data_IF_494040998587
#
_entry.id   IF_494040998587
#
_cell.length_a   1.000
_cell.length_b   1.000
_cell.length_c   1.000
_cell.angle_alpha   90.00
_cell.angle_beta   90.00
_cell.angle_gamma   90.00
#
_symmetry.space_group_name_H-M   'P 1'
#
loop_
_entity.id
_entity.type
_entity.pdbx_description
1 polymer ?
#
# COMPACT_ATOMS: atom_id res chain seq x y z
N UNK A 1 28.56 21.49 -15.75
CA UNK A 1 28.21 21.28 -14.46
C UNK A 1 27.24 20.80 -14.28
N UNK A 2 27.20 19.21 -14.51
CA UNK A 2 26.60 18.35 -14.08
C UNK A 2 25.87 18.09 -12.63
N UNK A 3 25.08 18.96 -12.32
CA UNK A 3 24.82 18.85 -10.60
C UNK A 3 23.98 17.45 -10.58
N UNK A 4 24.79 16.59 -9.80
CA UNK A 4 24.16 14.69 -9.19
C UNK A 4 23.00 15.30 -8.57
N UNK A 5 22.33 15.12 -9.38
CA UNK A 5 20.55 15.14 -8.88
C UNK A 5 20.46 13.92 -8.24
N UNK A 6 20.71 13.90 -6.60
CA UNK A 6 20.65 12.19 -6.04
C UNK A 6 19.36 11.49 -6.97
N UNK A 7 19.46 10.57 -6.10
CA UNK A 7 17.73 9.44 -6.32
C UNK A 7 16.47 10.43 -6.37
N UNK A 8 15.52 10.23 -7.39
CA UNK A 8 14.83 10.80 -7.41
C UNK A 8 13.31 9.97 -6.13
N UNK A 9 12.31 10.11 -6.31
CA UNK A 9 11.35 9.40 -4.61
C UNK A 9 11.24 7.84 -6.19
N UNK A 10 11.22 7.78 -7.20
CA UNK A 10 10.54 7.04 -7.69
C UNK A 10 11.55 5.91 -7.89
N UNK A 11 13.23 6.47 -7.98
CA UNK A 11 14.38 5.10 -8.08
C UNK A 11 14.24 4.85 -6.65
N UNK A 12 14.08 5.58 -5.22
CA UNK A 12 14.57 4.83 -3.60
C UNK A 12 13.12 4.17 -3.60
N UNK A 13 11.89 4.62 -3.84
CA UNK A 13 10.70 3.63 -3.91
C UNK A 13 11.21 2.48 -4.91
N UNK A 14 11.58 2.03 -5.72
CA UNK A 14 11.57 0.52 -6.79
C UNK A 14 12.96 0.43 -6.09
N UNK A 15 14.09 0.63 -5.04
CA UNK A 15 14.96 0.06 -4.75
C UNK A 15 14.57 -0.78 -3.20
N UNK A 16 13.32 0.08 -2.83
CA UNK A 16 12.58 -0.75 -1.54
C UNK A 16 11.63 -1.39 -2.10
N UNK A 17 11.14 -1.45 -2.85
CA UNK A 17 10.25 -2.57 -3.56
C UNK A 17 10.47 -3.73 -3.53
N UNK A 18 12.00 -3.72 -4.60
CA UNK A 18 13.23 -4.97 -4.65
C UNK A 18 13.73 -5.59 -3.13
N UNK A 19 13.73 -4.32 -2.09
CA UNK A 19 14.57 -4.96 -0.94
C UNK A 19 13.16 -5.40 0.00
N UNK A 20 12.14 -5.41 0.08
CA UNK A 20 11.20 -5.88 0.29
C UNK A 20 10.10 -7.07 -0.51
N UNK A 21 10.80 -7.14 -2.00
CA UNK A 21 10.76 -8.61 -2.40
C UNK A 21 9.27 -8.14 -3.10
N UNK A 22 8.75 -7.16 -3.19
CA UNK A 22 7.62 -6.75 -3.72
C UNK A 22 7.59 -6.06 -5.10
N UNK A 23 8.11 -7.36 -6.22
CA UNK A 23 8.70 -6.69 -7.23
C UNK A 23 6.98 -7.56 -8.42
N UNK A 24 5.90 -8.07 -7.88
CA UNK A 24 5.05 -8.40 -8.90
C UNK A 24 3.88 -7.48 -8.16
N UNK A 25 3.66 -6.38 -9.44
CA UNK A 25 2.43 -5.52 -9.16
C UNK A 25 1.21 -5.85 -10.06
N UNK A 26 -0.27 -5.87 -9.27
CA UNK A 26 -1.39 -5.96 -9.92
C UNK A 26 -1.92 -4.29 -9.83
N UNK A 27 -2.42 -4.73 -11.32
CA UNK A 27 -3.25 -3.13 -11.38
C UNK A 27 -3.76 -2.70 -12.28
N UNK A 28 -4.64 -1.87 -12.39
CA UNK A 28 -5.26 -1.22 -13.38
C UNK A 28 -5.03 0.12 -13.38
N UNK A 29 -3.98 0.92 -14.13
CA UNK A 29 -3.14 2.04 -13.97
C UNK A 29 -4.31 3.23 -15.03
N UNK A 30 -4.19 4.09 -14.87
CA UNK A 30 -5.17 5.36 -15.15
C UNK A 30 -3.73 6.41 -15.39
N UNK A 31 -4.10 7.68 -15.78
CA UNK A 31 -2.99 8.54 -16.26
C UNK A 31 -2.41 9.28 -15.11
N UNK A 32 -3.01 8.91 -13.58
CA UNK A 32 -2.01 9.24 -12.20
C UNK A 32 -1.15 8.46 -12.24
N UNK A 33 -0.74 7.16 -12.82
CA UNK A 33 -0.29 6.17 -11.48
C UNK A 33 1.35 6.06 -13.17
N UNK A 34 0.47 6.74 -14.51
CA UNK A 34 1.84 6.74 -15.58
C UNK A 34 3.30 6.82 -15.22
N UNK A 35 3.46 8.21 -14.22
CA UNK A 35 4.61 8.42 -13.81
C UNK A 35 5.20 7.03 -12.46
N UNK A 36 4.16 6.78 -12.21
CA UNK A 36 5.15 5.47 -11.52
C UNK A 36 5.36 4.44 -12.64
N UNK A 37 4.79 4.16 -13.49
CA UNK A 37 5.17 3.07 -14.28
C UNK A 37 6.42 3.53 -15.68
N UNK A 38 6.55 5.14 -15.66
CA UNK A 38 7.25 5.65 -16.17
C UNK A 38 8.62 4.49 -16.07
N UNK A 39 9.42 4.09 -16.94
CA UNK A 39 11.02 3.30 -17.26
C UNK A 39 10.33 2.02 -16.43
N UNK A 40 9.80 1.59 -16.30
CA UNK A 40 8.95 0.59 -15.13
C UNK A 40 10.30 -1.12 -15.56
N UNK A 41 11.14 -1.12 -14.38
CA UNK A 41 12.16 -1.87 -14.65
C UNK A 41 11.81 -3.46 -15.17
N UNK A 42 13.17 -4.17 -16.03
CA UNK A 42 12.74 -5.42 -16.33
C UNK A 42 12.77 -6.57 -15.45
N UNK A 43 13.23 -6.41 -14.09
CA UNK A 43 13.13 -6.91 -12.76
C UNK A 43 11.64 -6.77 -12.14
N UNK A 44 10.50 -6.23 -12.20
CA UNK A 44 9.19 -6.22 -11.90
C UNK A 44 8.31 -6.91 -13.14
N UNK A 45 7.61 -7.27 -12.51
CA UNK A 45 6.49 -8.44 -13.34
C UNK A 45 5.00 -7.03 -12.88
N UNK A 46 4.30 -6.58 -13.77
CA UNK A 46 3.10 -5.63 -13.79
C UNK A 46 2.22 -6.64 -14.19
N UNK A 47 0.97 -7.53 -13.50
CA UNK A 47 -0.24 -8.36 -13.74
C UNK A 47 -1.46 -6.96 -14.10
N UNK A 48 -1.33 -7.10 -15.27
CA UNK A 48 -2.88 -6.26 -16.01
C UNK A 48 -4.28 -6.84 -15.66
N UNK A 49 -5.14 -6.08 -14.99
CA UNK A 49 -6.39 -6.38 -15.04
C UNK A 49 -7.33 -5.76 -15.57
N UNK A 50 -8.01 -5.48 -15.99
CA UNK A 50 -9.03 -4.78 -17.07
C UNK A 50 -10.22 -4.12 -16.21
N UNK A 51 -10.21 -4.44 -14.77
CA UNK A 51 -10.99 -4.12 -13.79
C UNK A 51 -10.91 -4.49 -12.37
N UNK A 52 -10.73 -3.76 -11.76
CA UNK A 52 -10.14 -3.18 -10.36
C UNK A 52 -10.34 -4.27 -9.39
N UNK A 53 -11.81 -4.55 -9.40
CA UNK A 53 -12.18 -5.60 -8.38
C UNK A 53 -11.26 -7.37 -8.88
N UNK A 54 -11.06 -7.90 -10.21
CA UNK A 54 -10.43 -8.31 -10.46
C UNK A 54 -9.04 -8.36 -10.14
N UNK A 55 -8.30 -7.19 -10.00
CA UNK A 55 -6.81 -6.96 -9.71
C UNK A 55 -6.91 -7.06 -8.34
N UNK A 56 -7.73 -6.30 -7.61
CA UNK A 56 -7.33 -6.99 -6.09
C UNK A 56 -8.09 -8.36 -5.61
N UNK A 57 -8.97 -8.99 -6.10
CA UNK A 57 -8.64 -10.48 -6.08
C UNK A 57 -7.81 -11.54 -6.44
N UNK A 58 -7.28 -10.92 -7.68
CA UNK A 58 -5.80 -12.05 -8.07
C UNK A 58 -4.79 -11.60 -7.13
N UNK A 59 -4.65 -10.31 -7.05
CA UNK A 59 -4.01 -10.00 -5.49
C UNK A 59 -4.11 -10.82 -4.55
N UNK A 60 -4.90 -10.80 -3.48
CA UNK A 60 -5.80 -11.28 -2.71
C UNK A 60 -5.10 -13.11 -2.27
N UNK A 61 -5.54 -13.40 -4.11
CA UNK A 61 -5.01 -14.87 -4.25
C UNK A 61 -3.63 -15.05 -4.00
N UNK A 62 -2.78 -14.12 -4.48
CA UNK A 62 -1.53 -14.24 -4.58
C UNK A 62 -1.04 -14.61 -3.70
N UNK A 63 -1.38 -13.34 -2.80
CA UNK A 63 -0.68 -13.11 -1.26
C UNK A 63 -1.05 -14.03 -0.52
N UNK A 64 -2.25 -15.02 -0.64
CA UNK A 64 -2.42 -15.94 0.14
C UNK A 64 -1.49 -17.22 -0.16
N UNK A 65 -1.40 -17.58 -1.49
CA UNK A 65 -0.77 -18.70 -1.81
C UNK A 65 0.65 -18.44 -1.89
N UNK A 66 1.48 -16.60 -1.65
CA UNK A 66 2.78 -16.88 -1.40
C UNK A 66 3.10 -16.65 0.04
N UNK A 67 2.27 -16.40 0.62
CA UNK A 67 2.67 -15.98 1.72
C UNK A 67 3.19 -14.53 2.24
N UNK A 68 3.10 -13.87 1.36
CA UNK A 68 3.90 -12.51 1.10
C UNK A 68 2.78 -11.20 1.02
N UNK A 69 2.94 -10.16 1.38
CA UNK A 69 2.85 -8.84 1.36
C UNK A 69 2.70 -8.61 -0.73
N UNK A 70 1.22 -8.36 -0.91
CA UNK A 70 1.24 -8.06 -2.78
C UNK A 70 1.14 -6.49 -2.58
N UNK A 71 1.46 -6.07 -3.39
CA UNK A 71 1.10 -4.78 -4.03
C UNK A 71 0.32 -4.33 -5.13
N UNK A 72 -0.76 -3.77 -4.80
CA UNK A 72 -1.99 -3.39 -5.56
C UNK A 72 -1.77 -1.72 -6.19
N UNK A 73 -2.19 -1.50 -7.71
CA UNK A 73 -1.71 -0.33 -8.15
C UNK A 73 -3.14 0.20 -8.86
N UNK A 74 -3.80 0.91 -8.25
CA UNK A 74 -5.33 1.25 -8.58
C UNK A 74 -5.28 3.07 -9.51
N UNK A 75 -6.45 3.70 -10.22
CA UNK A 75 -6.72 4.58 -10.88
C UNK A 75 -7.50 5.07 -9.75
N UNK A 76 -6.91 6.58 -8.70
CA UNK A 76 -7.48 7.24 -7.97
C UNK A 76 -8.61 6.74 -7.19
N UNK A 77 -9.38 7.46 -6.78
CA UNK A 77 -11.03 7.24 -6.02
C UNK A 77 -11.96 6.29 -6.84
N UNK A 78 -11.92 6.01 -8.34
CA UNK A 78 -12.54 5.47 -9.58
C UNK A 78 -11.92 3.95 -9.26
N UNK A 79 -10.68 3.76 -9.22
CA UNK A 79 -10.50 2.29 -9.24
C UNK A 79 -10.46 1.77 -7.95
N UNK A 80 -10.21 2.38 -6.72
CA UNK A 80 -10.30 2.23 -5.87
C UNK A 80 -11.78 1.93 -5.24
N UNK A 81 -13.08 2.68 -5.89
CA UNK A 81 -14.40 2.79 -5.33
C UNK A 81 -14.40 1.17 -6.08
N UNK A 82 -14.17 0.61 -7.61
CA UNK A 82 -14.04 -0.88 -8.22
C UNK A 82 -13.61 -1.71 -7.62
N UNK A 83 -12.72 -1.57 -6.99
CA UNK A 83 -11.78 -2.32 -5.99
C UNK A 83 -12.21 -2.62 -4.63
N UNK A 84 -13.54 -2.19 -4.56
CA UNK A 84 -13.60 -2.02 -2.91
C UNK A 84 -14.52 -3.55 -2.27
N UNK A 85 -15.35 -4.16 -3.18
CA UNK A 85 -15.85 -5.43 -2.30
C UNK A 85 -14.77 -6.15 -2.54
N UNK A 86 -13.74 -6.57 -3.47
CA UNK A 86 -12.69 -7.41 -2.91
C UNK A 86 -11.43 -6.83 -1.95
N UNK A 87 -11.44 -5.46 -1.90
CA UNK A 87 -10.75 -4.98 -0.60
C UNK A 87 -11.32 -5.44 0.65
N UNK A 88 -12.43 -5.22 0.81
CA UNK A 88 -13.58 -5.60 1.93
C UNK A 88 -13.51 -7.15 2.46
N UNK A 89 -13.22 -8.28 1.10
CA UNK A 89 -12.71 -9.59 1.03
C UNK A 89 -10.99 -10.16 1.62
N UNK A 90 -10.27 -9.05 0.70
CA UNK A 90 -9.04 -9.27 1.39
C UNK A 90 -9.10 -8.71 3.07
N UNK A 91 -9.52 -8.12 3.86
CA UNK A 91 -9.66 -7.27 4.78
C UNK A 91 -10.14 -8.62 5.88
N UNK A 92 -11.23 -8.97 5.41
CA UNK A 92 -12.10 -10.51 6.10
C UNK A 92 -10.92 -11.30 6.02
N UNK A 93 -10.17 -11.61 4.79
CA UNK A 93 -9.54 -13.02 4.94
C UNK A 93 -8.11 -12.40 5.50
N UNK A 94 -7.75 -11.05 6.24
CA UNK A 94 -6.71 -10.83 6.65
C UNK A 94 -5.78 -10.75 5.95
N UNK A 95 -5.63 -10.81 4.57
CA UNK A 95 -4.94 -11.02 3.69
C UNK A 95 -3.92 -9.44 3.33
N UNK A 96 -2.37 -9.71 3.37
CA UNK A 96 -1.56 -8.33 3.55
C UNK A 96 -1.62 -8.13 2.39
N UNK A 97 -2.22 -6.57 2.01
CA UNK A 97 -2.22 -6.19 0.57
C UNK A 97 -1.50 -4.71 0.76
N UNK A 98 -0.70 -4.13 -0.19
CA UNK A 98 -0.27 -2.95 0.07
C UNK A 98 -0.76 -2.14 -1.61
N UNK A 99 -2.36 -1.09 -1.44
CA UNK A 99 -2.66 -0.39 -2.18
C UNK A 99 -2.23 0.68 -2.20
N UNK A 100 -1.74 0.80 -3.37
CA UNK A 100 -1.61 2.15 -3.79
C UNK A 100 -2.60 2.81 -4.76
N UNK A 101 -2.73 4.34 -5.09
CA UNK A 101 -3.71 4.92 -5.40
C UNK A 101 -2.92 6.17 -6.53
N UNK A 102 -3.17 6.50 -7.69
CA UNK A 102 -3.00 8.14 -7.63
C UNK A 102 -3.40 9.10 -7.29
N UNK A 103 -3.03 10.17 -7.38
CA UNK A 103 -3.75 11.22 -6.94
C UNK A 103 -3.90 12.20 -7.80
N UNK A 104 -4.02 13.62 -7.83
CA UNK A 104 -3.63 14.41 -8.84
C UNK A 104 -2.36 15.54 -7.96
N UNK A 105 -1.98 16.36 -9.25
CA UNK A 105 -0.81 17.21 -8.60
C UNK A 105 -1.51 17.24 -7.10
N UNK A 106 -0.38 18.18 -6.54
CA UNK A 106 -0.53 18.54 -4.98
C UNK A 106 -0.71 19.74 -5.13
N UNK A 107 -0.65 20.82 -6.25
CA UNK A 107 -0.85 22.39 -7.20
C UNK A 107 -2.60 21.81 -7.30
N UNK A 108 -2.58 20.79 -8.08
CA UNK A 108 -4.37 20.33 -8.41
C UNK A 108 -5.52 20.25 -7.55
N UNK A 109 -4.99 19.36 -6.36
CA UNK A 109 -5.98 18.99 -5.38
C UNK A 109 -6.80 20.26 -5.04
N UNK A 110 -6.32 21.03 -4.70
CA UNK A 110 -7.21 22.16 -4.08
C UNK A 110 -8.05 22.90 -5.34
N UNK A 111 -8.61 22.53 -6.67
CA UNK A 111 -9.24 22.96 -7.47
C UNK A 111 -9.99 22.01 -7.96
N UNK A 112 -9.83 20.85 -7.06
CA UNK A 112 -10.53 19.82 -7.14
C UNK A 112 -11.33 19.06 -8.94
N UNK A 113 -9.65 18.52 -9.49
CA UNK A 113 -10.87 18.98 -10.82
C UNK A 113 -11.15 17.16 -10.97
N UNK A 114 -11.57 16.58 -12.28
CA UNK A 114 -11.58 15.26 -12.32
C UNK A 114 -10.52 14.49 -12.27
N UNK A 115 -10.76 13.56 -11.14
CA UNK A 115 -9.47 12.30 -11.29
C UNK A 115 -9.59 12.87 -9.81
N UNK A 116 -9.64 13.94 -9.09
CA UNK A 116 -9.12 14.23 -7.91
C UNK A 116 -9.48 12.68 -6.71
N UNK A 117 -8.83 12.23 -6.20
CA UNK A 117 -8.80 11.81 -5.04
C UNK A 117 -9.65 12.17 -3.63
N UNK A 118 -11.30 12.96 -3.71
CA UNK A 118 -11.29 13.18 -2.58
C UNK A 118 -11.40 12.15 -1.30
N UNK A 119 -10.69 13.19 -0.09
CA UNK A 119 -10.71 12.55 1.14
C UNK A 119 -10.12 11.25 1.14
N UNK A 120 -8.79 11.43 0.47
CA UNK A 120 -7.85 10.65 -0.29
C UNK A 120 -7.64 9.36 0.73
N UNK A 121 -8.03 9.30 1.86
CA UNK A 121 -7.48 8.26 2.98
C UNK A 121 -9.37 7.57 3.13
N UNK A 122 -10.42 8.15 3.01
CA UNK A 122 -11.79 8.00 3.47
C UNK A 122 -12.06 6.73 3.00
N UNK A 123 -12.66 6.82 1.42
CA UNK A 123 -13.38 5.69 0.68
C UNK A 123 -12.48 4.17 1.13
N UNK A 124 -11.30 4.16 1.43
CA UNK A 124 -11.22 2.74 1.48
C UNK A 124 -11.18 1.95 2.85
N UNK A 125 -11.35 2.89 3.91
CA UNK A 125 -11.54 3.04 5.23
C UNK A 125 -13.49 2.67 5.24
N UNK A 126 -13.63 1.70 6.19
CA UNK A 126 -13.62 1.09 7.30
C UNK A 126 -12.43 -0.59 6.89
N UNK A 127 -12.33 -0.88 5.78
CA UNK A 127 -11.70 -2.06 4.82
C UNK A 127 -10.82 -2.29 5.05
N UNK A 128 -9.53 -1.24 5.45
CA UNK A 128 -7.81 -1.04 5.82
C UNK A 128 -7.73 -0.88 6.88
N UNK A 129 -6.66 -1.62 7.50
CA UNK A 129 -6.01 -1.15 8.76
C UNK A 129 -5.07 0.10 8.57
N UNK A 130 -4.82 0.87 7.42
CA UNK A 130 -4.16 2.43 7.86
C UNK A 130 -4.56 2.59 6.30
N UNK A 131 -4.91 4.26 6.19
CA UNK A 131 -4.76 4.65 5.07
C UNK A 131 -3.96 5.63 5.13
N UNK A 132 -3.23 6.24 4.32
CA UNK A 132 -2.46 7.76 4.36
C UNK A 132 -1.93 8.42 3.29
N UNK A 133 -2.16 9.19 2.66
CA UNK A 133 -1.43 10.31 1.62
C UNK A 133 0.29 10.77 2.49
N UNK A 134 0.87 10.64 2.01
CA UNK A 134 1.92 11.33 2.08
C UNK A 134 1.84 12.85 2.23
N UNK A 135 2.49 13.43 3.20
CA UNK A 135 2.71 15.11 3.68
C UNK A 135 3.70 15.48 2.48
N UNK A 136 4.61 15.07 2.30
CA UNK A 136 5.65 15.26 0.97
C UNK A 136 6.06 14.66 0.30
N UNK A 137 6.32 14.93 -1.12
CA UNK A 137 7.24 13.87 -1.72
C UNK A 137 8.05 12.65 -1.24
N UNK A 138 9.10 13.44 -0.43
CA UNK A 138 10.03 12.30 0.17
C UNK A 138 9.42 11.63 0.82
N UNK A 139 8.66 11.87 1.78
CA UNK A 139 8.10 10.81 2.60
C UNK A 139 6.98 9.33 1.93
N UNK A 140 6.79 8.92 0.85
CA UNK A 140 6.10 7.55 -0.24
C UNK A 140 7.40 6.96 0.01
N UNK A 141 8.48 6.82 0.10
CA UNK A 141 9.39 5.44 0.25
C UNK A 141 9.00 5.26 1.74
N UNK A 142 9.27 6.11 2.83
CA UNK A 142 8.64 5.70 4.11
C UNK A 142 7.48 5.26 4.48
N UNK A 143 6.66 5.61 3.35
CA UNK A 143 4.87 5.55 3.91
C UNK A 143 4.88 3.95 3.45
N UNK A 144 5.59 3.39 2.62
CA UNK A 144 5.58 2.31 1.86
C UNK A 144 5.73 1.04 2.48
N UNK A 145 7.51 1.81 3.64
CA UNK A 145 7.96 0.76 4.28
C UNK A 145 6.96 0.84 5.70
N UNK A 146 6.33 1.62 6.04
CA UNK A 146 5.57 2.13 7.31
C UNK A 146 4.11 1.55 6.44
N UNK A 147 3.44 0.93 5.60
CA UNK A 147 2.04 -0.41 4.94
C UNK A 147 2.78 -1.28 5.15
N UNK A 148 4.21 -1.41 4.55
CA UNK A 148 4.25 -2.72 4.73
C UNK A 148 4.33 -3.75 5.92
N UNK A 149 5.03 -2.82 7.20
CA UNK A 149 4.96 -3.07 8.30
C UNK A 149 3.56 -3.24 9.21
N UNK A 150 2.70 -2.66 8.94
CA UNK A 150 1.35 -2.83 9.33
C UNK A 150 0.73 -3.64 8.84
N UNK A 151 0.77 -3.72 7.38
CA UNK A 151 -0.09 -5.07 6.28
C UNK A 151 0.51 -6.56 7.20
N UNK A 152 1.52 -6.48 7.37
CA UNK A 152 1.93 -7.86 8.02
C UNK A 152 1.42 -7.84 9.51
N UNK A 153 2.08 -6.50 10.59
CA UNK A 153 1.46 -6.56 11.71
C UNK A 153 -0.06 -7.60 12.13
N UNK A 154 -0.24 -8.36 12.92
CA UNK A 154 -1.32 -9.62 13.40
C UNK A 154 -2.17 -8.21 14.20
N UNK A 155 -3.64 -8.33 13.43
CA UNK A 155 -4.11 -9.44 12.64
C UNK A 155 -3.31 -8.50 11.03
N UNK A 156 -3.22 -9.41 10.42
CA UNK A 156 -2.42 -9.19 9.31
C UNK A 156 -3.82 -8.49 8.13
N UNK A 157 -3.57 -7.83 6.85
CA UNK A 157 -4.82 -7.13 6.45
C UNK A 157 -4.41 -5.72 5.28
N UNK A 158 -4.99 -5.78 4.31
CA UNK A 158 -4.75 -4.87 3.40
C UNK A 158 -4.45 -3.20 4.18
N UNK A 159 -3.44 -2.33 3.82
CA UNK A 159 -3.38 -0.93 3.95
C UNK A 159 -3.55 -0.36 2.61
N UNK A 160 -3.37 1.33 2.68
CA UNK A 160 -3.76 1.85 1.36
C UNK A 160 -2.77 3.20 2.01
N UNK A 161 -2.62 3.61 -0.07
CA UNK A 161 -1.45 4.74 0.49
C UNK A 161 -2.11 5.71 -1.39
N UNK A 162 -2.54 6.88 -1.11
CA UNK A 162 -2.72 8.09 -1.88
C UNK A 162 -1.24 8.32 -2.27
N UNK A 163 -1.21 8.62 -3.43
CA UNK A 163 0.11 9.52 -3.98
C UNK A 163 0.10 10.43 -5.19
N UNK A 164 0.07 11.47 -5.33
CA UNK A 164 0.07 12.52 -6.16
C UNK A 164 1.79 12.22 -7.22
N UNK A 165 0.72 12.42 -8.54
CA UNK A 165 1.42 11.99 -9.43
C UNK A 165 2.89 12.41 -9.56
N UNK A 166 2.89 13.75 -9.12
CA UNK A 166 3.91 14.67 -9.31
C UNK A 166 5.06 14.60 -8.32
N UNK A 167 4.81 13.63 -7.46
CA UNK A 167 5.77 13.58 -5.99
C UNK A 167 7.15 12.36 -6.94
N UNK A 168 6.96 11.35 -7.89
CA UNK A 168 7.64 10.94 -7.91
C UNK A 168 8.58 11.44 -8.77
N UNK A 169 8.81 12.37 -9.22
CA UNK A 169 9.71 12.90 -10.41
C UNK A 169 10.54 13.44 -9.39
N UNK A 170 10.04 14.20 -8.04
CA UNK A 170 11.08 15.03 -6.92
C UNK A 170 12.23 14.28 -6.63
N UNK A 171 13.10 15.14 -5.78
CA UNK A 171 14.41 14.53 -5.32
C UNK A 171 13.97 13.45 -4.23
N UNK A 172 14.87 12.29 -3.67
CA UNK A 172 14.20 11.76 -2.02
C UNK A 172 15.42 12.23 -1.84
N UNK A 173 15.04 13.02 -0.50
CA UNK A 173 16.01 13.40 0.51
C UNK A 173 16.32 12.60 1.42
N UNK A 174 17.54 12.20 2.11
CA UNK A 174 17.68 11.26 3.03
C UNK A 174 18.29 10.10 2.52
N UNK A 175 19.04 9.05 4.19
CA UNK A 175 19.50 7.89 3.98
C UNK A 175 18.18 7.26 2.90
N UNK A 176 18.55 6.10 2.34
CA UNK A 176 18.08 4.47 1.88
C UNK A 176 17.16 4.01 3.20
N UNK A 177 15.88 4.03 3.01
CA UNK A 177 15.12 3.56 3.88
C UNK A 177 15.81 2.23 4.38
N UNK A 178 16.37 2.23 5.52
CA UNK A 178 16.74 0.19 5.49
C UNK A 178 15.85 -0.61 5.79
N UNK A 179 15.97 -1.41 5.41
CA UNK A 179 14.71 -2.45 5.29
C UNK A 179 14.93 -3.00 7.12
N UNK A 180 14.05 -2.54 8.16
CA UNK A 180 14.53 -2.41 9.14
C UNK A 180 13.75 -4.17 9.45
N UNK A 181 14.73 -5.08 10.07
CA UNK A 181 14.59 -6.48 9.90
C UNK A 181 13.28 -6.42 11.13
N UNK A 182 11.85 -6.61 11.09
CA UNK A 182 11.16 -6.53 11.80
C UNK A 182 11.34 -8.04 12.94
N UNK A 183 11.89 -7.36 14.18
CA UNK A 183 12.09 -8.27 15.15
C UNK A 183 11.35 -9.25 15.11
N UNK A 184 11.16 -10.48 15.16
CA UNK A 184 10.31 -12.08 15.06
C UNK A 184 9.83 -11.47 16.65
N UNK A 185 8.45 -11.33 16.35
CA UNK A 185 7.28 -11.09 17.19
C UNK A 185 7.53 -12.60 18.29
N UNK A 186 8.22 -12.47 19.65
CA UNK A 186 8.60 -13.07 20.11
C UNK A 186 6.84 -14.28 20.95
N UNK A 187 6.95 -15.53 20.97
CA UNK A 187 6.15 -16.16 20.99
C UNK A 187 5.49 -16.47 22.65
N UNK A 188 5.76 -14.86 23.64
CA UNK A 188 5.45 -14.86 24.51
C UNK A 188 4.30 -13.94 24.94
N UNK A 189 3.84 -13.18 23.78
CA UNK A 189 2.60 -12.18 24.24
C UNK A 189 1.36 -12.80 23.16
N UNK A 190 1.68 -14.42 22.68
CA UNK A 190 0.53 -14.61 22.60
C UNK A 190 -0.01 -15.34 23.31
N UNK A 191 0.55 -16.26 24.60
CA UNK A 191 0.20 -17.06 26.08
C UNK A 191 -1.01 -15.87 26.96
N UNK A 192 -0.08 -14.46 26.78
CA UNK A 192 -1.03 -13.48 27.86
C UNK A 192 -2.54 -13.30 27.62
N UNK A 193 -2.93 -13.27 26.21
CA UNK A 193 -4.05 -13.35 25.95
C UNK A 193 -4.65 -14.42 26.00
N UNK A 194 -4.24 -15.74 25.69
CA UNK A 194 -5.04 -16.98 26.53
C UNK A 194 -5.35 -16.96 27.77
N UNK A 195 -4.15 -16.35 28.50
CA UNK A 195 -5.16 -16.91 30.13
C UNK A 195 -6.22 -15.57 30.63
N UNK A 196 -6.55 -14.65 30.38
CA UNK A 196 -7.67 -13.58 30.14
C UNK A 196 -9.22 -14.32 30.47
N UNK A 197 -9.49 -15.37 29.69
CA UNK A 197 -10.74 -15.64 29.08
C UNK A 197 -11.15 -16.63 29.97
N UNK A 198 -10.76 -17.15 31.10
CA UNK A 198 -11.36 -17.85 32.10
C UNK A 198 -11.49 -17.36 33.46
N UNK A 199 -13.17 -16.69 33.50
CA UNK A 199 -13.20 -16.46 34.64
C UNK A 199 -14.62 -15.09 34.61
N UNK A 200 -15.51 -15.71 33.62
CA UNK A 200 -16.97 -15.11 33.97
C UNK A 200 -18.15 -16.44 34.85
N UNK A 201 -18.79 -16.17 35.67
CA UNK A 201 -19.42 -17.53 36.14
C UNK A 201 -20.81 -16.89 35.77
N UNK A 202 -21.30 -17.37 35.02
CA UNK A 202 -22.93 -17.31 34.16
C UNK A 202 -23.47 -17.73 35.92
N UNK A 203 -23.98 -16.40 36.22
CA UNK A 203 -25.48 -16.54 37.00
C UNK A 203 -26.87 -16.41 36.20
N UNK A 204 -26.88 -18.09 36.96
CA UNK A 204 -28.15 -18.57 36.78
C UNK A 204 -29.44 -17.56 37.60
N UNK A 205 -30.65 -17.31 36.73
CA UNK A 205 -31.70 -16.77 37.17
C UNK A 205 -32.67 -17.00 35.86
#
# INVERSE_FOLDING_TARGET
MTTDKGPTVWAATYDLLRALKLTTIFGNPGSTEQPFLKNFPDDFRYILGLQEASVVAMADGFSQATRHPTLVNLHTSAGTGNGMGNIMTAFLNKTPLIITAGQQTRKMTLCEPMLTNRDETTLPRPYVKWAYQPARAQDVPGAIMRAYALALQPPSGPVYISIPLDDWDQPALGARPSSARSAPVSRRTANACANSQSGFPLRNA
#
